data_IF_208956435973
#
_entry.id   IF_208956435973
#
_cell.length_a   1.000
_cell.length_b   1.000
_cell.length_c   1.000
_cell.angle_alpha   90.00
_cell.angle_beta   90.00
_cell.angle_gamma   90.00
#
_symmetry.space_group_name_H-M   'P 1'
#
loop_
_entity.id
_entity.type
_entity.pdbx_description
1 polymer ?
#
# COMPACT_ATOMS: atom_id res chain seq x y z
N UNK A 1 6.96 -23.36 1.44
CA UNK A 1 4.97 -23.84 2.07
C UNK A 1 4.38 -22.88 1.02
N UNK A 2 3.17 -23.76 0.90
CA UNK A 2 2.32 -22.01 0.20
C UNK A 2 1.21 -21.85 1.42
N UNK A 3 0.81 -20.54 1.34
CA UNK A 3 -0.43 -20.05 2.41
C UNK A 3 -1.33 -19.69 1.31
N UNK A 4 -2.52 -19.19 2.58
CA UNK A 4 -3.79 -19.21 1.75
C UNK A 4 -3.91 -17.94 1.80
N UNK A 5 -4.55 -17.07 0.55
CA UNK A 5 -4.80 -15.60 0.89
C UNK A 5 -6.44 -15.77 0.69
N UNK A 6 -7.42 -15.17 1.28
CA UNK A 6 -8.82 -15.03 1.53
C UNK A 6 -8.86 -13.11 0.77
N UNK A 7 -9.49 -13.50 -0.47
CA UNK A 7 -9.61 -12.19 -0.91
C UNK A 7 -11.35 -11.52 0.07
N UNK A 8 -11.85 -10.55 -0.65
CA UNK A 8 -12.94 -9.61 -0.13
C UNK A 8 -14.57 -10.33 -0.27
N UNK A 9 -14.24 -10.96 -1.92
CA UNK A 9 -15.33 -11.69 -1.82
C UNK A 9 -15.16 -12.90 -2.07
N UNK A 10 -14.62 -13.63 -1.03
CA UNK A 10 -14.58 -14.73 -0.05
C UNK A 10 -13.67 -15.54 -1.12
N UNK A 11 -13.10 -15.26 -2.21
CA UNK A 11 -12.35 -16.15 -2.87
C UNK A 11 -10.67 -16.91 -2.17
N UNK A 12 -10.63 -17.98 -2.19
CA UNK A 12 -9.54 -18.36 -1.56
C UNK A 12 -8.22 -19.02 -2.99
N UNK A 13 -7.07 -18.41 -2.49
CA UNK A 13 -5.63 -18.54 -3.19
C UNK A 13 -4.91 -19.14 -2.72
N UNK A 14 -4.03 -20.06 -3.27
CA UNK A 14 -2.47 -20.28 -2.76
C UNK A 14 -2.07 -19.54 -3.56
N UNK A 15 -0.65 -19.26 -2.57
CA UNK A 15 0.72 -18.78 -3.07
C UNK A 15 2.15 -18.95 -2.58
N UNK A 16 2.93 -19.32 -2.97
CA UNK A 16 4.29 -19.76 -2.18
C UNK A 16 4.17 -18.70 -0.79
N UNK A 17 4.84 -18.92 0.34
CA UNK A 17 5.20 -18.12 1.19
C UNK A 17 6.49 -17.24 0.79
N UNK A 18 5.96 -15.81 1.38
CA UNK A 18 6.55 -14.91 0.99
C UNK A 18 6.84 -14.25 -0.08
N UNK A 19 5.54 -14.53 -1.28
CA UNK A 19 4.95 -13.73 -1.82
C UNK A 19 4.50 -12.56 -1.67
N UNK A 20 5.02 -11.17 -2.52
CA UNK A 20 4.46 -9.72 -2.22
C UNK A 20 3.16 -9.41 -2.50
N UNK A 21 2.28 -8.57 -1.90
CA UNK A 21 0.75 -8.20 -2.13
C UNK A 21 1.14 -7.80 -2.99
N UNK A 22 1.96 -7.24 -3.94
CA UNK A 22 1.62 -6.69 -5.25
C UNK A 22 1.78 -7.69 -6.00
N UNK A 23 2.39 -8.74 -5.99
CA UNK A 23 2.55 -9.79 -7.20
C UNK A 23 0.94 -11.04 -7.10
N UNK A 24 0.49 -10.73 -6.02
CA UNK A 24 -0.87 -11.19 -5.59
C UNK A 24 -2.00 -10.58 -6.29
N UNK A 25 -2.09 -9.46 -6.14
CA UNK A 25 -2.66 -8.43 -6.74
C UNK A 25 -2.70 -8.75 -8.26
N UNK A 26 -1.59 -8.54 -8.82
CA UNK A 26 -1.32 -8.64 -10.55
C UNK A 26 -1.99 -9.81 -10.44
N UNK A 27 -1.44 -10.93 -10.03
CA UNK A 27 -2.01 -12.24 -10.99
C UNK A 27 -3.69 -12.45 -10.53
N UNK A 28 -4.90 -11.55 -9.50
CA UNK A 28 -6.08 -11.16 -9.50
C UNK A 28 -6.66 -10.39 -10.88
N UNK A 29 -5.72 -9.29 -10.44
CA UNK A 29 -6.00 -8.69 -11.75
C UNK A 29 -5.10 -7.24 -12.51
N UNK A 30 -4.46 -7.59 -13.36
CA UNK A 30 -3.74 -5.83 -13.43
C UNK A 30 -4.31 -4.64 -13.77
N UNK A 31 -5.66 -4.55 -13.77
CA UNK A 31 -6.21 -3.47 -13.60
C UNK A 31 -6.42 -2.90 -11.94
N UNK A 32 -6.58 -3.58 -11.30
CA UNK A 32 -6.50 -3.69 -9.67
C UNK A 32 -4.97 -3.41 -9.19
N UNK A 33 -4.18 -3.97 -9.63
CA UNK A 33 -2.60 -3.61 -9.27
C UNK A 33 -2.59 -2.37 -10.06
N UNK A 34 -3.15 -1.74 -10.88
CA UNK A 34 -2.87 -0.37 -11.26
C UNK A 34 -3.50 0.37 -10.49
N UNK A 35 -4.60 0.22 -9.93
CA UNK A 35 -4.88 0.92 -8.54
C UNK A 35 -5.36 1.10 -7.68
N UNK A 36 -4.48 -0.10 -6.78
CA UNK A 36 -4.19 -0.36 -5.66
C UNK A 36 -2.77 0.50 -5.11
N UNK A 37 -3.41 1.06 -3.69
CA UNK A 37 -2.24 2.03 -3.28
C UNK A 37 -1.59 1.47 -2.11
N UNK A 38 -1.95 0.42 -1.09
CA UNK A 38 -2.16 0.15 0.00
C UNK A 38 -2.93 -1.19 0.00
N UNK A 39 -2.44 -1.73 1.04
CA UNK A 39 -3.26 -3.49 1.42
C UNK A 39 -3.36 -3.08 2.63
N UNK A 40 -4.57 -4.25 3.57
CA UNK A 40 -4.88 -4.15 4.15
C UNK A 40 -4.71 -5.99 4.54
N UNK A 41 -4.14 -6.26 5.64
CA UNK A 41 -3.90 -8.12 5.73
C UNK A 41 -3.91 -8.39 7.32
N UNK A 42 -4.98 -9.14 7.16
CA UNK A 42 -5.24 -9.50 8.45
C UNK A 42 -5.73 -7.81 9.61
N UNK A 43 -6.52 -7.09 8.89
CA UNK A 43 -6.55 -6.08 9.66
C UNK A 43 -6.11 -4.83 9.49
N UNK A 44 -4.87 -5.04 9.07
CA UNK A 44 -3.12 -4.04 9.46
C UNK A 44 -3.17 -3.77 7.96
N UNK A 45 -3.23 -2.15 8.36
CA UNK A 45 -2.71 -1.39 6.91
C UNK A 45 -1.43 -1.45 6.68
N UNK A 46 -0.74 -2.32 5.61
CA UNK A 46 0.83 -2.62 4.82
C UNK A 46 0.67 -2.04 3.57
N UNK A 47 2.00 -1.73 3.27
CA UNK A 47 2.70 -1.64 1.98
C UNK A 47 2.51 -2.89 1.22
N UNK A 48 2.61 -2.58 -0.54
CA UNK A 48 2.04 -3.33 -1.18
C UNK A 48 3.35 -4.27 -1.39
N UNK A 49 4.34 -4.23 -1.11
CA UNK A 49 5.53 -5.20 -0.75
C UNK A 49 5.43 -5.70 0.06
N UNK A 50 5.22 -6.05 1.14
CA UNK A 50 5.01 -6.77 1.95
C UNK A 50 5.00 -8.10 2.03
N UNK A 51 5.73 -9.22 2.21
CA UNK A 51 5.63 -10.06 1.98
C UNK A 51 4.10 -11.04 2.96
N UNK A 52 3.57 -12.12 2.46
CA UNK A 52 2.66 -12.73 3.18
C UNK A 52 3.13 -14.17 3.30
N UNK A 53 3.44 -14.09 5.07
CA UNK A 53 3.97 -15.30 5.28
C UNK A 53 3.27 -16.25 6.17
N UNK A 54 1.89 -16.00 6.23
CA UNK A 54 0.95 -16.80 6.93
C UNK A 54 -0.37 -17.07 5.92
N UNK A 55 -1.46 -17.63 6.57
CA UNK A 55 -2.77 -17.79 5.79
C UNK A 55 -3.28 -16.24 5.99
N UNK A 56 -3.84 -15.96 5.40
CA UNK A 56 -3.90 -13.60 5.40
C UNK A 56 -5.63 -13.86 4.99
N UNK A 57 -6.04 -12.86 5.31
CA UNK A 57 -7.56 -12.27 4.57
C UNK A 57 -6.64 -10.81 3.86
N UNK A 58 -6.56 -10.70 2.27
CA UNK A 58 -6.16 -9.79 2.01
C UNK A 58 -7.56 -8.91 1.43
N UNK A 59 -7.47 -7.84 1.71
CA UNK A 59 -8.15 -6.44 1.07
C UNK A 59 -7.00 -5.65 0.48
N UNK A 60 -7.32 -5.36 -0.82
CA UNK A 60 -6.37 -3.85 -1.71
C UNK A 60 -7.36 -2.83 -1.58
N UNK A 61 -7.18 -1.90 -1.14
CA UNK A 61 -7.03 -0.24 -0.96
C UNK A 61 -6.50 0.27 -2.38
N UNK A 62 -7.92 0.88 -2.78
CA UNK A 62 -7.80 1.90 -3.67
C UNK A 62 -8.10 3.27 -3.75
N UNK A 63 -7.90 4.52 -3.99
CA UNK A 63 -7.93 5.57 -4.04
C UNK A 63 -9.29 6.42 -3.12
N UNK A 64 -10.21 5.71 -3.65
CA UNK A 64 -11.49 6.01 -3.27
C UNK A 64 -11.47 5.79 -1.84
N UNK A 65 -11.28 5.31 -1.09
CA UNK A 65 -10.96 4.41 0.23
C UNK A 65 -10.23 6.06 0.78
N UNK A 66 -10.89 5.98 2.15
CA UNK A 66 -10.37 7.25 2.83
C UNK A 66 -8.54 7.44 3.26
N UNK A 67 -8.28 6.21 3.92
CA UNK A 67 -7.27 5.52 4.24
C UNK A 67 -5.91 5.12 3.42
N UNK A 68 -6.48 5.12 2.08
CA UNK A 68 -5.78 5.32 0.62
C UNK A 68 -5.59 6.54 0.44
N UNK A 69 -6.41 7.79 0.91
CA UNK A 69 -6.44 9.18 0.64
C UNK A 69 -5.38 9.26 1.09
N UNK A 70 -5.27 9.25 2.71
CA UNK A 70 -4.59 9.47 3.61
C UNK A 70 -2.90 9.35 3.36
N UNK A 71 -2.92 8.06 3.02
CA UNK A 71 -1.42 7.30 2.37
C UNK A 71 -0.80 8.37 1.66
N UNK A 72 -1.71 8.10 0.42
CA UNK A 72 -1.65 9.18 -1.13
C UNK A 72 -0.72 10.27 -0.62
N UNK A 73 -1.75 10.97 0.91
CA UNK A 73 -1.17 12.27 1.50
C UNK A 73 0.12 12.75 1.58
N UNK A 74 0.09 11.28 2.63
CA UNK A 74 1.47 11.50 3.01
C UNK A 74 2.84 11.10 2.35
N UNK A 75 2.74 10.23 1.67
CA UNK A 75 3.36 9.95 0.69
C UNK A 75 4.00 11.28 -0.51
N UNK A 76 2.63 12.26 -0.61
CA UNK A 76 3.32 13.40 -1.65
C UNK A 76 3.71 14.30 -0.87
N UNK A 77 4.02 14.51 0.54
CA UNK A 77 4.61 15.35 1.71
C UNK A 77 5.73 14.69 1.32
N UNK A 78 6.48 13.62 1.53
CA UNK A 78 7.74 12.97 0.99
C UNK A 78 8.38 13.29 -0.37
N UNK A 79 7.35 13.23 -1.92
CA UNK A 79 7.82 14.17 -2.68
C UNK A 79 8.14 15.72 -2.85
N UNK A 80 7.23 16.21 -1.77
CA UNK A 80 7.98 17.57 -1.31
C UNK A 80 8.81 17.85 -1.00
N UNK A 81 8.85 17.22 -0.04
CA UNK A 81 10.34 17.77 0.90
C UNK A 81 11.51 17.27 0.16
N UNK A 82 11.31 15.93 -1.01
CA UNK A 82 12.50 16.00 -1.80
C UNK A 82 12.92 16.45 -2.52
N UNK A 83 11.84 17.44 -3.73
CA UNK A 83 11.71 18.57 -3.74
C UNK A 83 12.73 19.33 -3.63
N UNK A 84 12.04 19.62 -2.11
CA UNK A 84 13.02 21.25 -1.39
C UNK A 84 14.01 20.80 -1.00
N UNK A 85 14.61 19.50 -0.69
CA UNK A 85 16.47 19.20 0.08
C UNK A 85 17.18 19.26 -1.74
N UNK A 86 16.44 19.20 -2.69
CA UNK A 86 17.21 19.06 -4.22
C UNK A 86 17.15 20.36 -4.72
N UNK A 87 16.20 21.29 -4.56
CA UNK A 87 16.59 22.77 -4.99
C UNK A 87 17.20 23.69 -4.06
N UNK A 88 16.95 23.19 -2.27
CA UNK A 88 17.63 24.16 -1.61
C UNK A 88 18.55 22.99 -0.80
N UNK A 89 19.90 22.94 -1.01
CA UNK A 89 20.70 22.10 -0.35
C UNK A 89 21.40 22.88 1.11
N UNK A 90 21.24 21.96 2.31
CA UNK A 90 20.91 22.32 3.69
C UNK A 90 19.80 22.87 4.07
N UNK A 91 18.56 22.98 3.44
CA UNK A 91 16.86 23.05 4.02
C UNK A 91 16.77 21.59 5.16
N UNK A 92 16.22 21.75 6.11
CA UNK A 92 15.90 20.51 7.22
C UNK A 92 14.59 20.42 7.19
N UNK A 93 14.07 19.11 7.29
CA UNK A 93 12.95 18.61 7.17
C UNK A 93 12.59 18.77 8.85
N UNK A 94 11.33 18.90 9.35
CA UNK A 94 10.65 18.82 10.17
C UNK A 94 9.47 17.64 10.25
N UNK A 95 8.12 18.16 10.27
CA UNK A 95 6.98 17.08 9.78
C UNK A 95 5.95 17.33 9.01
N UNK A 96 5.86 16.52 8.32
CA UNK A 96 4.89 16.82 6.93
C UNK A 96 3.85 15.40 7.09
N UNK A 97 3.00 15.55 8.17
CA UNK A 97 1.83 14.74 8.38
C UNK A 97 0.74 14.32 7.32
N UNK A 98 0.08 14.23 6.94
CA UNK A 98 -1.53 14.15 5.63
C UNK A 98 -2.44 14.53 7.08
N UNK A 99 -3.43 15.60 6.18
CA UNK A 99 -4.43 16.32 6.62
C UNK A 99 -6.05 15.54 5.65
N UNK A 100 -7.20 16.37 5.90
CA UNK A 100 -8.31 15.72 5.91
C UNK A 100 -7.93 16.37 4.15
N UNK A 101 -6.96 17.33 3.30
CA UNK A 101 -7.48 17.99 2.58
C UNK A 101 -6.44 18.48 1.78
N UNK A 102 -5.05 17.46 2.71
CA UNK A 102 -3.85 17.84 1.85
C UNK A 102 -2.71 17.23 2.48
N UNK A 103 -1.59 17.42 3.01
CA UNK A 103 -0.48 17.09 3.50
C UNK A 103 0.29 18.25 4.53
#
# INVERSE_FOLDING_TARGET
>A
MDVKVVLKDGNERLYPQGTRIMDIVSDISERLAKEAIVARLNGRLVDLFTPVEEDSELEVITFDMSEAQEVFRHSTSHIMAQAVMRLFPGAKLAIGPSIKDGF
#
